data_IF_005902260218
#
_entry.id   IF_005902260218
#
_cell.length_a   1.000
_cell.length_b   1.000
_cell.length_c   1.000
_cell.angle_alpha   90.00
_cell.angle_beta   90.00
_cell.angle_gamma   90.00
#
_symmetry.space_group_name_H-M   'P 1'
#
loop_
_entity.id
_entity.type
_entity.pdbx_description
1 polymer ?
#
# COMPACT_ATOMS: atom_id res chain seq x y z
N UNK A 1 9.41 13.35 -6.99
CA UNK A 1 9.38 13.56 -4.92
C UNK A 1 9.29 12.03 -4.67
N UNK A 2 10.18 11.63 -4.21
CA UNK A 2 10.08 10.04 -3.55
C UNK A 2 9.07 10.83 -2.00
N UNK A 3 8.06 9.92 -1.69
CA UNK A 3 6.94 9.57 -0.80
C UNK A 3 7.81 8.72 0.06
N UNK A 4 7.65 8.86 1.61
CA UNK A 4 8.39 7.54 2.65
C UNK A 4 6.64 6.91 2.39
N UNK A 5 7.31 5.35 2.64
CA UNK A 5 6.18 4.48 2.80
C UNK A 5 5.80 4.66 3.93
N UNK A 6 5.93 5.56 5.40
CA UNK A 6 5.22 5.96 6.52
C UNK A 6 3.61 6.06 6.16
N UNK A 7 4.04 7.51 4.51
CA UNK A 7 2.67 8.75 4.70
C UNK A 7 2.29 8.06 3.87
N UNK A 8 1.85 6.29 3.62
CA UNK A 8 0.88 5.39 2.83
C UNK A 8 0.50 4.71 3.69
N UNK A 9 0.64 4.35 4.83
CA UNK A 9 0.23 3.78 5.99
C UNK A 9 -1.52 4.26 6.17
N UNK A 10 -2.83 3.44 6.74
CA UNK A 10 -3.81 4.61 6.57
C UNK A 10 -4.60 5.08 5.37
N UNK A 11 -3.89 5.02 4.28
CA UNK A 11 -4.89 5.09 2.99
C UNK A 11 -5.95 4.59 2.35
N UNK A 12 -6.73 5.18 1.95
CA UNK A 12 -8.02 4.57 1.13
C UNK A 12 -7.05 4.31 -0.01
N UNK A 13 -7.45 2.69 -0.82
CA UNK A 13 -6.99 1.85 -1.50
C UNK A 13 -8.02 1.91 -2.46
N UNK A 14 -7.98 2.21 -3.87
CA UNK A 14 -9.40 1.61 -5.03
C UNK A 14 -8.65 1.26 -5.70
N UNK A 15 -9.73 0.29 -7.01
CA UNK A 15 -9.26 -0.51 -8.19
C UNK A 15 -9.15 0.74 -9.48
N UNK A 16 -8.88 0.77 -10.19
CA UNK A 16 -9.20 1.58 -10.92
C UNK A 16 -10.16 2.44 -11.90
N UNK A 17 -10.96 1.28 -11.67
CA UNK A 17 -12.34 1.57 -11.79
C UNK A 17 -13.52 1.55 -10.30
N UNK A 18 -12.16 2.66 -9.26
CA UNK A 18 -12.81 3.42 -8.20
C UNK A 18 -13.20 2.52 -7.17
N UNK A 19 -13.48 1.24 -7.71
CA UNK A 19 -13.99 0.15 -6.31
C UNK A 19 -13.14 0.10 -5.02
N UNK A 20 -13.37 0.91 -3.78
CA UNK A 20 -12.68 0.40 -2.73
C UNK A 20 -12.49 -0.43 -2.08
N UNK A 21 -11.04 -1.01 -1.73
CA UNK A 21 -10.47 -1.97 -1.32
C UNK A 21 -10.12 -2.44 -0.03
N UNK A 22 -10.24 -1.00 0.53
CA UNK A 22 -9.48 -0.96 2.07
C UNK A 22 -8.65 -0.08 2.32
N UNK A 23 -7.88 0.01 3.48
CA UNK A 23 -6.73 0.60 4.07
C UNK A 23 -5.41 -0.14 3.89
N UNK A 24 -4.69 1.00 3.40
CA UNK A 24 -3.03 0.08 3.18
C UNK A 24 -3.08 0.23 4.60
N UNK A 25 -2.81 -0.94 5.37
CA UNK A 25 -1.95 -1.06 6.77
C UNK A 25 -0.80 -2.05 6.71
N UNK A 26 -0.24 -2.36 6.00
CA UNK A 26 1.40 -2.61 5.70
C UNK A 26 1.91 -3.28 4.51
N UNK A 27 2.78 -3.35 4.12
CA UNK A 27 4.36 -3.18 3.12
C UNK A 27 4.76 -4.73 2.74
N UNK A 28 5.30 -5.32 2.26
CA UNK A 28 5.56 -6.63 1.54
C UNK A 28 7.21 -5.71 0.70
N UNK A 29 8.13 -5.94 1.14
CA UNK A 29 9.53 -5.47 0.85
C UNK A 29 10.51 -6.42 1.19
N UNK A 30 10.64 -6.45 -0.92
CA UNK A 30 11.69 -7.60 -0.82
C UNK A 30 13.08 -6.77 -0.98
N UNK A 31 14.03 -7.54 0.14
CA UNK A 31 15.02 -6.97 0.58
C UNK A 31 16.37 -7.18 -0.70
N UNK A 32 16.21 -7.87 -1.50
CA UNK A 32 17.03 -8.00 -3.04
C UNK A 32 16.73 -6.80 -3.63
N UNK A 33 15.74 -6.35 -3.94
CA UNK A 33 15.20 -5.13 -5.04
C UNK A 33 15.59 -3.90 -4.46
N UNK A 34 15.09 -4.07 -3.16
CA UNK A 34 14.98 -3.06 -2.21
C UNK A 34 13.85 -1.89 -2.33
N UNK A 35 12.57 -3.19 -3.14
CA UNK A 35 11.59 -2.10 -3.47
C UNK A 35 10.12 -3.07 -3.12
N UNK A 36 8.89 -1.96 -2.74
CA UNK A 36 7.71 -2.68 -2.48
C UNK A 36 7.28 -3.97 -3.72
N UNK A 37 7.11 -4.98 -3.10
CA UNK A 37 6.41 -5.96 -4.13
C UNK A 37 4.73 -6.41 -3.58
N UNK A 38 4.31 -5.70 -2.44
CA UNK A 38 2.90 -6.01 -2.44
C UNK A 38 2.02 -4.80 -1.39
N UNK A 39 1.10 -4.83 -1.28
CA UNK A 39 0.23 -3.76 0.23
C UNK A 39 -0.45 -4.84 0.76
N UNK A 40 -0.64 -4.62 2.02
CA UNK A 40 -1.81 -5.61 2.48
C UNK A 40 -2.60 -4.68 3.07
N UNK A 41 -4.21 -4.78 3.04
CA UNK A 41 -5.00 -3.64 3.30
C UNK A 41 -5.98 -4.47 4.36
N UNK A 42 -6.35 -3.49 5.05
CA UNK A 42 -7.35 -4.22 6.01
C UNK A 42 -8.65 -3.82 5.51
N UNK A 43 -9.27 -4.97 5.56
CA UNK A 43 -10.77 -4.42 5.04
C UNK A 43 -11.79 -4.62 6.93
N UNK A 44 -12.41 -3.53 6.54
CA UNK A 44 -13.25 -3.06 7.58
C UNK A 44 -14.80 -4.36 7.68
#
# INVERSE_FOLDING_TARGET
MAKRVSELFDKEVYTLEGKFLGYADDFIFDDQLGSIVAIILAAE
#
